data_IF_080551172745
#
_entry.id   IF_080551172745
#
_cell.length_a   1.000
_cell.length_b   1.000
_cell.length_c   1.000
_cell.angle_alpha   90.00
_cell.angle_beta   90.00
_cell.angle_gamma   90.00
#
_symmetry.space_group_name_H-M   'P 1'
#
loop_
_entity.id
_entity.type
_entity.pdbx_description
1 polymer ?
#
# COMPACT_ATOMS: atom_id res chain seq x y z
N UNK A 1 11.46 30.66 -13.03
CA UNK A 1 11.23 29.06 -13.29
C UNK A 1 10.00 29.36 -12.20
N UNK A 2 9.00 29.09 -12.91
CA UNK A 2 7.23 28.50 -12.47
C UNK A 2 7.27 27.28 -10.95
N UNK A 3 6.50 27.12 -10.13
CA UNK A 3 6.45 26.46 -9.61
C UNK A 3 5.78 25.08 -10.11
N UNK A 4 5.73 24.43 -9.67
CA UNK A 4 5.05 23.07 -9.99
C UNK A 4 3.88 22.54 -9.61
N UNK A 5 2.64 22.22 -9.71
CA UNK A 5 1.63 22.50 -9.13
C UNK A 5 0.55 20.78 -9.17
N UNK A 6 -0.03 20.02 -8.23
CA UNK A 6 -0.23 18.90 -8.33
C UNK A 6 -1.41 19.28 -9.01
N UNK A 7 -2.45 18.65 -9.32
CA UNK A 7 -3.72 19.01 -10.59
C UNK A 7 -4.85 18.61 -9.43
N UNK A 8 -4.49 17.46 -8.79
CA UNK A 8 -5.67 16.94 -7.68
C UNK A 8 -4.62 16.66 -6.16
N UNK A 9 -4.86 17.51 -5.09
CA UNK A 9 -4.61 16.96 -3.87
C UNK A 9 -5.21 15.58 -3.47
N UNK A 10 -4.21 14.37 -3.26
CA UNK A 10 -4.84 13.22 -1.72
C UNK A 10 -4.10 12.88 -1.73
N UNK A 11 -4.52 12.26 -0.63
CA UNK A 11 -4.33 11.84 0.90
C UNK A 11 -4.50 10.92 1.39
N UNK A 12 -3.93 10.21 2.45
CA UNK A 12 -4.60 8.61 2.79
C UNK A 12 -5.09 9.44 4.29
N UNK A 13 -6.07 8.07 4.57
CA UNK A 13 -7.00 8.21 5.93
C UNK A 13 -5.38 8.12 6.98
N UNK A 14 -4.73 7.26 6.78
CA UNK A 14 -3.55 7.30 7.92
C UNK A 14 -2.80 8.19 7.93
N UNK A 15 -1.33 8.60 9.18
CA UNK A 15 -0.29 9.38 8.97
C UNK A 15 0.58 8.67 7.68
N UNK A 16 0.67 7.15 7.83
CA UNK A 16 1.46 6.94 6.76
C UNK A 16 1.33 7.43 5.60
N UNK A 17 2.56 7.53 4.93
CA UNK A 17 2.84 7.97 3.81
C UNK A 17 3.00 7.20 2.95
N UNK A 18 3.50 5.71 2.99
CA UNK A 18 3.21 4.59 1.87
C UNK A 18 3.10 3.44 2.23
N UNK A 19 2.35 2.56 1.57
CA UNK A 19 2.64 0.95 1.71
C UNK A 19 4.13 0.01 1.32
N UNK A 20 5.27 0.95 1.20
CA UNK A 20 6.37 0.71 0.79
C UNK A 20 6.58 -0.88 1.70
N UNK A 21 6.38 -0.66 3.19
CA UNK A 21 6.98 -1.14 4.21
C UNK A 21 5.73 -2.97 4.02
N UNK A 22 4.48 -2.67 4.07
CA UNK A 22 3.42 -3.61 4.40
C UNK A 22 3.51 -4.86 3.15
N UNK A 23 3.54 -3.95 1.86
CA UNK A 23 4.04 -4.36 0.65
C UNK A 23 5.54 -5.89 0.87
N UNK A 24 6.44 -5.25 1.37
CA UNK A 24 7.66 -6.04 1.57
C UNK A 24 7.24 -7.42 2.57
N UNK A 25 7.13 -6.68 3.54
CA UNK A 25 6.31 -7.79 4.33
C UNK A 25 5.65 -8.67 4.32
N UNK A 26 4.43 -8.91 3.54
CA UNK A 26 3.32 -9.22 2.93
C UNK A 26 4.23 -9.95 1.76
N UNK A 27 4.95 -9.93 1.35
CA UNK A 27 5.55 -10.45 -0.20
C UNK A 27 6.91 -11.81 0.49
N UNK A 28 7.26 -11.25 1.46
CA UNK A 28 8.04 -11.67 2.34
C UNK A 28 6.98 -13.46 3.69
N UNK A 29 6.68 -12.94 3.82
CA UNK A 29 5.14 -13.54 4.22
C UNK A 29 4.72 -14.96 3.35
N UNK A 30 4.21 -14.41 2.03
CA UNK A 30 3.96 -15.08 1.10
C UNK A 30 4.80 -15.96 0.54
N UNK A 31 5.76 -15.68 0.22
CA UNK A 31 7.40 -16.65 0.07
C UNK A 31 7.52 -17.47 0.76
N UNK A 32 7.56 -17.17 2.39
CA UNK A 32 7.66 -17.89 3.71
C UNK A 32 6.77 -19.21 3.35
N UNK A 33 5.50 -18.83 3.40
CA UNK A 33 4.42 -19.34 3.52
C UNK A 33 3.98 -20.44 2.24
N UNK A 34 4.83 -20.43 0.89
CA UNK A 34 4.86 -20.94 -0.02
C UNK A 34 5.64 -22.21 -0.02
N UNK A 35 7.11 -21.53 -0.19
CA UNK A 35 8.39 -22.41 0.86
C UNK A 35 8.07 -23.54 2.01
N UNK A 36 7.24 -23.64 2.60
CA UNK A 36 6.49 -24.38 3.86
C UNK A 36 5.70 -25.31 3.24
N UNK A 37 4.79 -25.19 2.51
CA UNK A 37 3.72 -25.95 1.71
C UNK A 37 4.39 -26.40 1.15
N UNK A 38 5.60 -26.23 0.02
CA UNK A 38 6.59 -27.00 -0.66
C UNK A 38 7.09 -28.12 -0.08
N UNK A 39 7.52 -27.77 0.89
CA UNK A 39 8.74 -29.10 1.96
C UNK A 39 7.45 -29.45 2.43
N UNK A 40 6.19 -29.72 2.51
CA UNK A 40 5.17 -30.40 3.44
C UNK A 40 4.57 -30.97 3.03
N UNK A 41 4.68 -31.11 1.66
CA UNK A 41 4.01 -31.58 -0.04
C UNK A 41 1.97 -31.09 0.35
N UNK A 42 2.36 -29.83 0.79
CA UNK A 42 0.98 -29.10 1.19
C UNK A 42 0.79 -28.37 -0.09
N UNK A 43 -0.53 -27.88 -1.45
CA UNK A 43 -0.76 -26.91 -2.07
C UNK A 43 -0.60 -25.40 -1.23
N UNK A 44 0.68 -24.86 -2.52
CA UNK A 44 0.95 -23.06 -1.76
C UNK A 44 -0.42 -22.29 -1.73
N UNK A 45 -0.44 -21.23 -1.42
CA UNK A 45 -1.25 -20.25 -1.64
C UNK A 45 -1.64 -19.77 -2.85
N UNK A 46 -2.63 -20.15 -3.32
CA UNK A 46 -2.71 -19.57 -5.00
C UNK A 46 -2.92 -18.16 -4.55
N UNK A 47 -3.39 -17.17 -3.87
CA UNK A 47 -3.73 -15.49 -3.84
C UNK A 47 -3.01 -14.99 -2.59
N UNK A 48 -2.52 -13.85 -2.76
CA UNK A 48 -2.14 -12.81 -2.10
C UNK A 48 -2.51 -12.77 -0.56
N UNK A 49 -4.30 -12.66 -0.90
CA UNK A 49 -5.30 -12.56 0.05
C UNK A 49 -5.21 -13.82 1.03
N UNK A 50 -4.74 -15.00 0.57
CA UNK A 50 -4.80 -16.15 1.34
C UNK A 50 -4.03 -15.71 2.70
N UNK A 51 -2.40 -15.04 2.53
CA UNK A 51 -1.46 -14.93 3.54
C UNK A 51 -1.92 -13.10 3.89
N UNK A 52 -2.42 -12.40 3.76
CA UNK A 52 -2.92 -11.34 4.25
C UNK A 52 -3.91 -10.13 4.24
N UNK A 53 -4.77 -9.77 4.70
CA UNK A 53 -5.92 -8.63 4.26
C UNK A 53 -5.45 -7.42 3.91
N UNK A 54 -7.03 -6.77 3.36
CA UNK A 54 -6.57 -5.05 3.02
C UNK A 54 -5.78 -3.95 4.38
N UNK A 55 -6.07 -4.85 5.49
CA UNK A 55 -5.88 -4.13 6.63
C UNK A 55 -4.57 -4.36 7.32
N UNK A 56 -3.87 -5.24 6.77
CA UNK A 56 -2.49 -5.52 6.82
C UNK A 56 -1.28 -4.55 5.99
N UNK A 57 -1.71 -3.18 5.71
CA UNK A 57 -1.25 -2.28 5.06
C UNK A 57 -1.18 -1.00 5.87
N UNK A 58 0.07 -0.30 5.43
CA UNK A 58 -0.29 0.75 6.30
C UNK A 58 -0.55 1.73 6.13
N UNK A 59 -0.44 2.33 4.56
CA UNK A 59 -1.32 3.28 4.43
C UNK A 59 -3.38 2.63 3.64
N UNK A 60 -4.27 3.57 4.06
CA UNK A 60 -5.35 3.07 3.97
C UNK A 60 -6.16 4.46 3.52
N UNK A 61 -7.25 4.04 2.79
CA UNK A 61 -7.98 5.12 2.39
C UNK A 61 -7.76 6.21 1.35
N UNK A 62 -8.54 7.00 0.43
CA UNK A 62 -7.80 8.25 -0.25
C UNK A 62 -8.83 9.23 -0.05
N UNK A 63 -8.36 10.19 0.25
CA UNK A 63 -9.52 11.17 0.41
C UNK A 63 -9.06 12.59 -0.69
N UNK A 64 -10.04 13.24 -1.13
CA UNK A 64 -9.79 14.65 -2.16
C UNK A 64 -10.21 15.24 -1.40
N UNK A 65 -8.53 16.62 -1.85
CA UNK A 65 -8.88 18.26 -1.06
C UNK A 65 -9.91 19.32 -2.49
N UNK A 66 -11.11 19.01 -2.44
CA UNK A 66 -11.93 19.40 -3.46
C UNK A 66 -11.44 20.91 -3.62
N UNK A 67 -11.36 21.93 -2.34
CA UNK A 67 -11.53 23.08 -2.30
C UNK A 67 -10.01 23.59 -1.75
N UNK A 68 -8.93 22.78 -2.51
CA UNK A 68 -7.35 22.93 -2.28
C UNK A 68 -7.21 24.01 -2.57
N UNK A 69 -6.51 24.98 -2.33
CA UNK A 69 -6.02 26.18 -2.70
C UNK A 69 -5.11 26.07 -3.69
N UNK A 70 -4.30 27.19 -4.37
CA UNK A 70 -3.17 26.81 -5.49
C UNK A 70 -1.88 26.99 -4.79
N UNK A 71 -1.62 27.21 -3.31
CA UNK A 71 -0.47 27.26 -2.41
C UNK A 71 -0.95 25.46 -1.79
N UNK A 72 -1.65 25.04 -1.94
CA UNK A 72 -1.96 23.71 -1.26
C UNK A 72 -1.37 22.67 -2.04
N UNK A 73 -1.66 22.75 -3.28
CA UNK A 73 -1.09 22.46 -4.42
C UNK A 73 -0.05 22.18 -4.82
N UNK A 74 0.94 22.88 -3.95
CA UNK A 74 2.94 22.84 -4.59
C UNK A 74 3.25 21.68 -3.61
N UNK A 75 4.24 20.82 -4.51
CA UNK A 75 4.72 19.30 -5.04
C UNK A 75 5.41 19.17 -3.29
#
# INVERSE_FOLDING_TARGET
MSRSYKKTKIFGNTSSSSDKLGKKINHHKFRQATRLAISTGKEPPYSLNAVYGVWDFPKDGKHYWRNASKRDMVK
#
